data_IF_069446549008
#
_entry.id   IF_069446549008
#
_cell.length_a   1.000
_cell.length_b   1.000
_cell.length_c   1.000
_cell.angle_alpha   90.00
_cell.angle_beta   90.00
_cell.angle_gamma   90.00
#
_symmetry.space_group_name_H-M   'P 1'
#
loop_
_entity.id
_entity.type
_entity.pdbx_description
1 polymer ?
#
# COMPACT_ATOMS: atom_id res chain seq x y z
N UNK A 1 -11.73 -3.79 -0.81
CA UNK A 1 -11.02 -3.40 -1.73
C UNK A 1 -11.17 -2.38 -3.50
N UNK A 2 -9.95 -1.99 -3.62
CA UNK A 2 -10.35 -1.30 -4.67
C UNK A 2 -10.99 -2.14 -5.65
N UNK A 3 -10.48 -3.40 -5.96
CA UNK A 3 -10.80 -4.06 -6.94
C UNK A 3 -12.43 -4.63 -6.75
N UNK A 4 -13.05 -4.73 -5.58
CA UNK A 4 -14.80 -4.42 -5.38
C UNK A 4 -15.13 -3.39 -6.42
N UNK A 5 -14.32 -1.90 -5.91
CA UNK A 5 -15.64 -0.68 -6.46
C UNK A 5 -15.29 -0.40 -7.84
N UNK A 6 -13.77 -1.27 -8.13
CA UNK A 6 -13.62 -1.22 -9.95
C UNK A 6 -15.02 -2.59 -10.49
N UNK A 7 -14.89 -3.37 -9.89
CA UNK A 7 -15.57 -4.88 -10.21
C UNK A 7 -16.96 -4.29 -10.06
N UNK A 8 -17.75 -3.38 -9.13
CA UNK A 8 -19.07 -3.36 -8.80
C UNK A 8 -19.58 -2.31 -10.19
N UNK A 9 -18.59 -1.13 -10.43
CA UNK A 9 -19.09 -0.35 -11.29
C UNK A 9 -19.95 0.72 -11.21
N UNK A 10 -19.93 0.84 -10.06
CA UNK A 10 -21.29 1.91 -8.70
C UNK A 10 -20.21 3.26 -8.96
N UNK A 11 -20.97 4.09 -8.78
CA UNK A 11 -20.14 5.71 -8.69
C UNK A 11 -20.22 5.69 -7.12
N UNK A 12 -18.79 5.63 -6.78
CA UNK A 12 -18.31 6.13 -5.29
C UNK A 12 -17.26 7.13 -5.17
N UNK A 13 -16.98 7.92 -4.37
CA UNK A 13 -16.06 8.73 -4.26
C UNK A 13 -14.97 7.64 -3.12
N UNK A 14 -13.65 7.63 -4.09
CA UNK A 14 -12.44 6.66 -2.61
C UNK A 14 -12.52 8.04 -2.12
N UNK A 15 -12.71 7.76 -0.83
CA UNK A 15 -12.22 9.21 0.11
C UNK A 15 -10.27 9.19 0.56
N UNK A 16 -10.05 8.07 0.73
CA UNK A 16 -8.80 7.70 1.43
C UNK A 16 -8.72 6.23 0.85
N UNK A 17 -7.08 6.05 0.76
CA UNK A 17 -6.65 4.66 0.78
C UNK A 17 -5.58 4.27 2.07
N UNK A 18 -5.88 3.08 2.23
CA UNK A 18 -5.93 2.90 3.89
C UNK A 18 -4.49 2.34 3.95
N UNK A 19 -3.63 1.97 2.88
CA UNK A 19 -2.70 1.45 2.63
C UNK A 19 -2.29 0.41 3.27
N UNK A 20 -3.52 -0.71 3.57
CA UNK A 20 -2.80 -2.33 4.16
C UNK A 20 -4.03 -3.48 2.74
N UNK A 21 -4.25 -4.19 2.82
CA UNK A 21 -4.83 -5.53 1.71
C UNK A 21 -4.23 -5.19 1.07
N UNK A 22 -2.68 -5.10 0.62
CA UNK A 22 -2.26 -5.13 -0.40
C UNK A 22 -2.19 -6.32 -1.27
N UNK A 23 -3.05 -6.32 -2.47
CA UNK A 23 -2.91 -7.32 -3.13
C UNK A 23 -3.21 -7.06 -4.85
N UNK A 24 -2.92 -7.83 -5.93
CA UNK A 24 -3.21 -7.72 -7.14
C UNK A 24 -4.37 -8.61 -8.03
N UNK A 25 -5.11 -7.74 -9.15
CA UNK A 25 -6.00 -9.04 -9.42
C UNK A 25 -5.25 -8.88 -10.87
N UNK A 26 -4.49 -10.68 -11.42
CA UNK A 26 -4.19 -11.24 -12.21
C UNK A 26 -4.80 -11.82 -13.20
N UNK A 27 -4.44 -12.24 -14.48
CA UNK A 27 -4.54 -12.89 -15.36
C UNK A 27 -3.24 -14.33 -14.86
N UNK A 28 -3.76 -15.20 -14.50
CA UNK A 28 -2.98 -16.95 -14.11
C UNK A 28 -3.58 -17.59 -15.24
N UNK A 29 -2.30 -18.60 -15.42
CA UNK A 29 -2.57 -20.03 -16.21
C UNK A 29 -1.68 -21.24 -16.05
N UNK A 30 -2.44 -22.25 -15.99
CA UNK A 30 -1.27 -23.47 -15.80
C UNK A 30 0.23 -23.52 -16.05
N UNK A 31 1.00 -23.75 -15.11
CA UNK A 31 2.56 -23.61 -15.16
C UNK A 31 3.60 -24.63 -16.48
N UNK A 32 2.58 -25.18 -16.82
CA UNK A 32 2.41 -26.42 -18.10
C UNK A 32 1.81 -25.96 -19.34
N UNK A 33 1.32 -24.88 -19.27
CA UNK A 33 0.90 -24.18 -20.65
C UNK A 33 1.60 -23.58 -21.51
N UNK A 34 1.00 -23.05 -22.83
CA UNK A 34 1.98 -22.77 -23.70
C UNK A 34 1.76 -21.14 -23.50
N UNK A 35 0.62 -20.91 -23.42
CA UNK A 35 0.67 -19.17 -23.10
C UNK A 35 1.34 -18.93 -22.01
N UNK A 36 2.50 -18.11 -21.80
CA UNK A 36 3.21 -17.48 -21.00
C UNK A 36 3.22 -16.18 -21.10
N UNK A 37 2.59 -15.17 -22.00
CA UNK A 37 2.04 -13.94 -21.55
C UNK A 37 0.39 -13.73 -22.36
N UNK A 38 0.07 -12.65 -22.38
CA UNK A 38 -1.33 -12.33 -22.19
C UNK A 38 -1.52 -12.36 -24.07
N UNK A 39 -0.52 -11.99 -24.74
CA UNK A 39 -0.29 -11.90 -26.28
C UNK A 39 -0.41 -13.53 -26.99
N UNK A 40 -0.40 -14.36 -25.78
CA UNK A 40 -0.12 -15.98 -26.62
C UNK A 40 -1.49 -16.44 -26.43
N UNK A 41 -2.64 -15.81 -25.68
CA UNK A 41 -4.01 -16.48 -25.09
C UNK A 41 -4.55 -16.39 -26.71
N UNK A 42 -4.95 -17.76 -27.14
CA UNK A 42 -6.04 -17.70 -28.10
C UNK A 42 -7.30 -17.06 -27.94
N UNK A 43 -8.03 -16.52 -29.21
CA UNK A 43 -9.15 -16.52 -29.05
C UNK A 43 -9.93 -17.25 -28.97
N UNK A 44 -10.97 -16.59 -28.26
CA UNK A 44 -12.55 -18.04 -27.02
C UNK A 44 -11.64 -18.74 -25.89
N UNK A 45 -10.40 -17.67 -25.53
CA UNK A 45 -9.74 -18.70 -24.51
C UNK A 45 -11.19 -18.23 -22.99
N UNK A 46 -10.86 -19.40 -22.51
CA UNK A 46 -11.86 -19.17 -21.46
C UNK A 46 -11.32 -18.81 -20.21
N UNK A 47 -12.03 -17.95 -19.40
CA UNK A 47 -11.83 -17.33 -18.11
C UNK A 47 -12.53 -17.33 -16.93
N UNK A 48 -11.93 -18.27 -16.33
CA UNK A 48 -12.66 -18.05 -15.05
C UNK A 48 -12.22 -16.73 -13.94
N UNK A 49 -13.62 -16.55 -13.17
CA UNK A 49 -13.35 -14.95 -12.34
C UNK A 49 -14.70 -15.08 -11.54
N UNK A 50 -14.19 -14.33 -10.62
CA UNK A 50 -15.32 -13.37 -9.76
C UNK A 50 -15.08 -12.29 -9.60
N UNK A 51 -14.77 -11.35 -10.95
CA UNK A 51 -14.59 -10.22 -10.92
C UNK A 51 -14.70 -9.91 -13.06
N UNK A 52 -16.12 -10.91 -13.29
CA UNK A 52 -16.49 -10.74 -14.69
C UNK A 52 -16.22 -9.76 -15.37
N UNK A 53 -16.86 -8.15 -14.82
CA UNK A 53 -16.68 -7.14 -15.25
C UNK A 53 -15.35 -6.42 -15.94
N UNK A 54 -14.25 -6.47 -14.77
CA UNK A 54 -13.45 -6.34 -14.64
C UNK A 54 -12.38 -6.88 -15.44
N UNK A 55 -12.65 -8.27 -15.71
CA UNK A 55 -11.86 -9.28 -16.68
C UNK A 55 -12.28 -9.02 -18.08
N UNK A 56 -13.43 -8.62 -18.82
CA UNK A 56 -13.96 -8.55 -19.82
C UNK A 56 -13.55 -7.00 -20.48
N UNK A 57 -13.57 -6.00 -19.37
CA UNK A 57 -13.02 -4.71 -20.03
C UNK A 57 -11.49 -4.97 -20.22
N UNK A 58 -11.13 -5.84 -19.11
CA UNK A 58 -9.24 -5.98 -19.84
C UNK A 58 -8.84 -6.54 -20.80
N UNK A 59 -9.75 -7.84 -21.10
CA UNK A 59 -9.13 -8.42 -22.18
C UNK A 59 -10.03 -7.64 -23.76
N UNK A 60 -10.74 -6.97 -23.22
CA UNK A 60 -11.52 -6.15 -24.75
C UNK A 60 -10.62 -4.86 -24.99
N UNK A 61 -9.57 -4.22 -23.55
CA UNK A 61 -8.94 -3.20 -24.16
C UNK A 61 -7.33 -4.24 -24.34
N UNK A 62 -7.11 -5.08 -24.39
CA UNK A 62 -6.32 -5.39 -24.80
C UNK A 62 -6.41 -6.16 -26.53
N UNK A 63 -7.34 -6.43 -26.84
CA UNK A 63 -8.15 -6.31 -28.15
C UNK A 63 -8.07 -8.34 -28.27
N UNK A 64 -8.18 -8.84 -26.97
CA UNK A 64 -8.46 -10.07 -27.42
C UNK A 64 -9.96 -10.64 -26.80
N UNK A 65 -10.45 -11.28 -27.61
CA UNK A 65 -11.70 -11.98 -26.88
C UNK A 65 -11.43 -13.52 -26.32
N UNK A 66 -12.03 -13.16 -24.96
CA UNK A 66 -12.70 -14.48 -24.40
C UNK A 66 -13.98 -14.79 -24.11
N UNK A 67 -13.94 -15.90 -23.63
CA UNK A 67 -15.37 -16.19 -22.92
C UNK A 67 -14.96 -16.70 -21.41
N UNK A 68 -15.77 -15.17 -21.12
CA UNK A 68 -15.81 -15.17 -19.30
C UNK A 68 -16.61 -16.35 -19.00
N UNK A 69 -16.73 -16.97 -17.98
CA UNK A 69 -16.80 -18.08 -16.77
C UNK A 69 -16.41 -17.93 -15.34
N UNK A 70 -17.79 -16.90 -15.05
CA UNK A 70 -18.14 -16.43 -13.69
C UNK A 70 -18.03 -17.93 -12.56
N UNK A 71 -17.39 -17.48 -11.65
CA UNK A 71 -17.30 -18.23 -10.47
C UNK A 71 -17.76 -17.82 -9.51
N UNK A 72 -18.12 -18.59 -8.14
CA UNK A 72 -18.08 -17.39 -6.59
C UNK A 72 -16.60 -18.02 -5.79
N UNK A 73 -16.32 -19.12 -6.35
CA UNK A 73 -14.95 -19.00 -5.35
C UNK A 73 -13.99 -19.73 -6.27
N UNK A 74 -13.02 -20.59 -5.56
CA UNK A 74 -11.99 -21.67 -5.85
C UNK A 74 -11.83 -21.47 -7.80
N UNK A 75 -11.77 -20.17 -7.96
CA UNK A 75 -10.95 -20.01 -9.82
C UNK A 75 -9.89 -20.95 -10.28
N UNK A 76 -8.61 -21.12 -8.99
CA UNK A 76 -7.77 -21.83 -9.14
C UNK A 76 -8.11 -23.07 -9.39
N UNK A 77 -8.80 -23.72 -8.86
CA UNK A 77 -9.20 -25.09 -9.54
C UNK A 77 -9.85 -25.41 -11.20
N UNK A 78 -10.53 -24.20 -11.62
CA UNK A 78 -10.84 -24.69 -12.87
C UNK A 78 -10.35 -24.70 -14.40
N UNK A 79 -8.56 -24.15 -13.91
CA UNK A 79 -8.52 -24.70 -15.53
C UNK A 79 -7.28 -26.22 -15.26
N UNK A 80 -7.64 -27.04 -13.78
CA UNK A 80 -7.17 -28.04 -13.34
C UNK A 80 -8.41 -29.10 -14.07
N UNK A 81 -9.86 -28.23 -13.76
CA UNK A 81 -11.03 -29.26 -14.15
C UNK A 81 -11.48 -28.92 -15.65
N UNK A 82 -10.80 -28.63 -16.31
CA UNK A 82 -10.89 -27.99 -17.79
C UNK A 82 -11.85 -26.84 -18.20
N UNK A 83 -12.52 -26.66 -17.18
CA UNK A 83 -13.78 -25.65 -17.45
C UNK A 83 -13.43 -24.27 -17.41
N UNK A 84 -12.19 -23.76 -17.28
CA UNK A 84 -11.48 -22.88 -17.89
C UNK A 84 -9.86 -22.84 -18.79
N UNK A 85 -9.49 -21.83 -19.46
CA UNK A 85 -8.12 -22.22 -19.60
C UNK A 85 -7.35 -20.99 -18.74
N UNK A 86 -7.62 -20.07 -18.30
CA UNK A 86 -6.88 -19.08 -17.23
C UNK A 86 -7.60 -18.64 -16.85
N UNK A 87 -6.96 -18.33 -15.28
CA UNK A 87 -8.59 -17.06 -14.79
C UNK A 87 -7.40 -16.00 -14.63
N UNK A 88 -8.77 -15.24 -13.26
CA UNK A 88 -8.60 -14.11 -13.41
C UNK A 88 -8.86 -13.75 -11.73
N UNK A 89 -7.63 -13.61 -11.13
CA UNK A 89 -8.31 -13.70 -9.51
C UNK A 89 -7.14 -12.90 -8.88
N UNK A 90 -7.01 -12.77 -7.18
CA UNK A 90 -6.59 -11.98 -6.51
C UNK A 90 -5.63 -12.57 -6.25
N UNK A 91 -4.08 -11.74 -6.18
CA UNK A 91 -3.22 -12.25 -5.49
C UNK A 91 -2.09 -11.30 -4.67
N UNK A 92 -2.12 -11.46 -3.25
CA UNK A 92 -1.27 -11.08 -2.50
C UNK A 92 -0.02 -11.36 -2.94
N UNK A 93 0.49 -12.90 -2.23
CA UNK A 93 2.26 -12.89 -2.37
C UNK A 93 2.28 -13.97 -3.81
N UNK A 94 1.11 -14.90 -4.05
CA UNK A 94 1.31 -16.04 -5.05
C UNK A 94 1.56 -16.72 -4.68
N UNK A 95 1.71 -17.31 -3.29
CA UNK A 95 1.63 -18.44 -3.06
C UNK A 95 0.35 -19.69 -3.21
N UNK A 96 -0.74 -19.15 -3.66
CA UNK A 96 -1.76 -19.63 -3.56
C UNK A 96 -1.89 -20.28 -5.40
N UNK A 97 -1.39 -19.42 -5.94
CA UNK A 97 -1.01 -19.87 -7.49
C UNK A 97 0.23 -20.95 -7.64
N UNK A 98 0.80 -20.19 -6.96
CA UNK A 98 2.13 -21.73 -7.35
C UNK A 98 1.71 -23.06 -6.53
N UNK A 99 1.17 -23.19 -5.22
CA UNK A 99 0.27 -24.63 -4.46
C UNK A 99 -0.54 -25.22 -5.93
N UNK A 100 -0.71 -24.00 -6.78
CA UNK A 100 -2.05 -25.05 -7.69
C UNK A 100 -1.62 -25.03 -9.12
N UNK A 101 0.09 -25.13 -9.05
CA UNK A 101 0.24 -25.10 -10.70
C UNK A 101 0.40 -23.77 -11.49
N UNK A 102 0.39 -22.52 -11.44
CA UNK A 102 -0.75 -21.53 -11.81
C UNK A 102 0.36 -20.82 -11.66
N UNK A 103 0.65 -19.72 -12.64
CA UNK A 103 1.71 -18.99 -13.04
C UNK A 103 0.94 -17.56 -13.80
N UNK A 104 1.37 -16.19 -12.88
CA UNK A 104 1.15 -14.80 -13.55
C UNK A 104 1.30 -14.81 -14.60
N UNK A 105 0.28 -14.55 -15.67
CA UNK A 105 0.79 -14.09 -17.01
C UNK A 105 0.42 -12.41 -17.67
N UNK A 106 -0.66 -11.62 -16.48
CA UNK A 106 -0.71 -10.63 -16.25
C UNK A 106 -0.75 -10.13 -15.51
N UNK A 107 -1.11 -8.62 -14.97
CA UNK A 107 -1.48 -7.84 -13.82
C UNK A 107 -2.37 -7.02 -14.46
N UNK A 108 -3.91 -6.85 -14.05
CA UNK A 108 -4.88 -6.67 -14.00
C UNK A 108 -4.86 -4.77 -13.86
N UNK A 109 -4.60 -4.96 -12.38
CA UNK A 109 -4.84 -3.77 -11.67
C UNK A 109 -4.42 -4.32 -9.78
N UNK A 110 -3.57 -3.25 -9.35
CA UNK A 110 -3.45 -2.94 -8.16
C UNK A 110 -4.49 -3.22 -6.92
N UNK A 111 -4.65 -3.47 -5.90
CA UNK A 111 -5.62 -3.03 -5.01
C UNK A 111 -5.17 -2.95 -3.62
N UNK A 112 -5.46 -2.06 -3.47
CA UNK A 112 -5.85 -1.83 -1.47
C UNK A 112 -7.04 -1.69 -0.93
N UNK A 113 -6.89 -1.67 -0.06
CA UNK A 113 -7.81 -1.33 1.19
C UNK A 113 -8.60 0.01 1.18
N UNK A 114 -9.93 0.55 0.84
CA UNK A 114 -10.16 2.06 0.42
C UNK A 114 -11.18 2.77 1.41
N UNK A 115 -11.39 3.61 1.73
CA UNK A 115 -12.87 4.01 2.62
C UNK A 115 -13.19 4.84 1.24
N UNK A 116 -14.42 4.00 1.24
CA UNK A 116 -15.15 4.89 0.17
C UNK A 116 -16.80 5.53 0.55
N UNK A 117 -17.28 6.44 -0.25
CA UNK A 117 -18.62 7.05 0.23
C UNK A 117 -19.71 7.13 -0.52
N UNK A 118 -20.95 7.20 -1.20
CA UNK A 118 -21.96 8.00 -1.91
C UNK A 118 -21.00 9.38 -2.79
N UNK A 119 -21.32 9.48 -3.68
CA UNK A 119 -20.73 10.69 -4.36
C UNK A 119 -21.20 11.85 -3.61
N UNK A 120 -19.99 13.30 -3.60
CA UNK A 120 -20.26 14.16 -2.71
C UNK A 120 -20.77 14.26 -1.41
N UNK A 121 -20.37 13.41 -1.00
CA UNK A 121 -21.01 13.28 1.19
C UNK A 121 -19.74 14.17 1.30
N UNK A 122 -18.59 14.39 1.52
CA UNK A 122 -17.24 15.20 1.46
C UNK A 122 -18.05 16.54 1.44
N UNK A 123 -18.75 16.55 0.55
CA UNK A 123 -19.14 18.35 -0.06
C UNK A 123 -20.48 18.38 1.03
N UNK A 124 -21.02 17.58 1.18
CA UNK A 124 -22.15 17.61 2.03
C UNK A 124 -23.03 18.92 3.05
N UNK A 125 -23.64 19.41 3.20
CA UNK A 125 -23.89 20.59 4.05
C UNK A 125 -23.86 20.30 4.92
N UNK A 126 -24.53 18.76 5.64
CA UNK A 126 -25.15 18.64 6.86
C UNK A 126 -23.68 17.51 7.56
N UNK A 127 -23.40 16.53 6.89
CA UNK A 127 -22.10 15.37 6.48
C UNK A 127 -20.71 15.90 6.35
N UNK A 128 -20.75 16.65 5.66
CA UNK A 128 -19.30 16.99 5.08
C UNK A 128 -18.01 17.41 6.03
N UNK A 129 -18.72 18.15 7.02
CA UNK A 129 -17.84 17.97 7.96
C UNK A 129 -17.47 16.90 8.86
N UNK A 130 -18.11 16.39 9.15
CA UNK A 130 -17.76 14.98 9.96
C UNK A 130 -16.74 13.61 9.09
N UNK A 131 -17.37 14.08 7.65
CA UNK A 131 -16.43 13.20 6.94
C UNK A 131 -15.13 13.66 6.72
N UNK A 132 -14.59 14.93 6.85
CA UNK A 132 -13.80 15.41 6.68
C UNK A 132 -12.90 15.14 7.58
N UNK A 133 -13.50 15.23 8.74
CA UNK A 133 -12.81 15.29 10.60
C UNK A 133 -12.35 13.37 10.22
N UNK A 134 -13.29 12.60 9.90
CA UNK A 134 -13.31 10.88 9.96
C UNK A 134 -11.94 10.78 8.81
N UNK A 135 -11.75 11.34 7.89
CA UNK A 135 -10.96 11.22 6.69
C UNK A 135 -9.01 12.01 7.31
N UNK A 136 -9.26 12.59 8.36
CA UNK A 136 -8.54 13.87 8.48
C UNK A 136 -7.88 12.62 9.75
N UNK A 137 -8.56 11.95 10.79
CA UNK A 137 -8.60 11.05 11.73
C UNK A 137 -7.53 10.37 11.26
N UNK A 138 -8.17 9.27 10.81
CA UNK A 138 -8.06 8.20 9.67
C UNK A 138 -6.47 8.26 9.02
N UNK A 139 -6.30 9.43 8.46
CA UNK A 139 -4.70 9.29 7.52
C UNK A 139 -4.21 10.19 8.42
N UNK A 140 -4.05 10.64 9.61
CA UNK A 140 -2.85 10.81 10.58
C UNK A 140 -2.64 9.96 11.45
N UNK A 141 -3.40 8.53 11.27
CA UNK A 141 -2.75 7.26 11.73
C UNK A 141 -1.86 6.30 10.86
N UNK A 142 -2.55 6.64 9.97
CA UNK A 142 -1.67 5.98 8.39
C UNK A 142 -0.33 6.37 8.29
N UNK A 143 -0.55 8.12 8.37
CA UNK A 143 1.00 8.91 7.97
C UNK A 143 1.98 8.62 9.22
N UNK A 144 1.21 8.08 10.69
CA UNK A 144 1.89 7.54 11.55
C UNK A 144 2.73 6.32 11.60
N UNK A 145 2.44 5.60 11.05
CA UNK A 145 2.57 3.91 10.95
C UNK A 145 3.81 3.67 10.69
N UNK A 146 4.39 4.77 9.95
CA UNK A 146 5.97 3.91 9.23
C UNK A 146 7.10 5.54 9.71
N UNK A 147 6.47 5.89 10.66
CA UNK A 147 7.48 7.56 11.32
C UNK A 147 7.80 6.29 13.08
N UNK A 148 8.73 7.31 13.18
CA UNK A 148 9.21 7.52 15.02
C UNK A 148 9.28 8.84 15.17
N UNK A 149 9.14 8.93 16.10
CA UNK A 149 9.72 10.13 17.22
C UNK A 149 11.12 9.78 17.57
N UNK A 150 12.08 10.68 17.60
CA UNK A 150 13.77 10.19 17.98
C UNK A 150 13.57 11.33 19.02
N UNK A 151 14.47 11.48 20.01
CA UNK A 151 15.04 12.23 20.82
C UNK A 151 16.59 11.49 21.27
N UNK A 152 17.85 12.84 21.04
CA UNK A 152 18.89 12.40 21.30
C UNK A 152 19.29 13.55 21.88
N UNK A 153 20.31 13.55 23.18
CA UNK A 153 21.12 14.70 23.70
C UNK A 153 22.68 14.56 22.48
N UNK A 154 22.90 15.79 22.04
CA UNK A 154 24.08 15.56 21.10
C UNK A 154 24.65 16.87 20.99
N UNK A 155 26.11 16.78 21.21
CA UNK A 155 27.08 17.67 21.38
C UNK A 155 27.01 19.17 20.32
N UNK A 156 26.67 19.95 20.94
CA UNK A 156 25.95 21.74 20.32
C UNK A 156 27.13 22.05 19.51
N UNK A 157 28.54 21.52 19.21
CA UNK A 157 29.30 21.53 17.85
C UNK A 157 28.83 20.79 16.95
N UNK A 158 28.49 19.75 17.18
CA UNK A 158 27.97 18.97 16.34
C UNK A 158 26.45 19.13 15.53
N UNK A 159 25.85 20.33 15.71
CA UNK A 159 24.22 21.04 15.39
C UNK A 159 24.74 20.54 13.55
N UNK A 160 25.66 21.13 13.29
CA UNK A 160 25.76 21.11 11.84
C UNK A 160 25.07 19.70 10.98
N UNK A 161 26.02 18.34 11.44
CA UNK A 161 26.28 17.16 11.21
C UNK A 161 25.01 16.72 11.29
N UNK A 162 24.61 17.02 12.71
CA UNK A 162 22.94 16.43 13.62
C UNK A 162 21.86 16.63 12.49
N UNK A 163 21.68 18.11 11.98
CA UNK A 163 20.95 18.75 11.08
C UNK A 163 20.59 17.41 9.87
N UNK A 164 21.75 17.02 9.14
CA UNK A 164 22.11 16.04 7.79
C UNK A 164 21.44 14.70 8.01
N UNK A 165 21.63 14.84 9.06
CA UNK A 165 21.26 12.92 9.91
C UNK A 165 19.78 12.90 10.76
N UNK A 166 19.04 13.96 11.27
CA UNK A 166 18.46 14.15 11.98
C UNK A 166 17.16 15.06 10.84
N UNK A 167 17.01 14.79 9.20
CA UNK A 167 16.19 16.13 8.52
C UNK A 167 14.55 16.59 9.40
N UNK A 168 14.00 15.24 10.25
CA UNK A 168 12.74 15.85 10.46
C UNK A 168 11.75 15.86 9.46
N UNK A 169 10.34 16.41 9.77
CA UNK A 169 9.37 16.50 8.59
C UNK A 169 9.75 18.12 7.87
N UNK A 170 10.10 19.12 8.98
CA UNK A 170 10.82 20.79 8.70
C UNK A 170 12.10 21.08 9.16
N UNK A 171 12.75 19.65 9.70
CA UNK A 171 14.00 20.13 10.37
C UNK A 171 13.67 19.96 12.12
N UNK A 172 14.97 19.14 12.60
CA UNK A 172 14.93 18.87 13.74
C UNK A 172 14.85 19.50 14.45
N UNK A 173 13.96 19.57 16.09
CA UNK A 173 13.58 20.79 16.51
C UNK A 173 14.86 20.68 17.65
N UNK A 174 15.63 22.07 18.04
CA UNK A 174 16.88 21.65 19.03
C UNK A 174 16.40 22.22 20.30
N UNK A 175 16.49 21.61 21.45
CA UNK A 175 16.16 22.28 23.03
C UNK A 175 17.39 22.39 23.87
N UNK A 176 17.52 23.26 24.55
CA UNK A 176 18.95 23.44 25.42
C UNK A 176 18.58 22.65 26.64
N UNK A 177 19.44 21.79 26.73
CA UNK A 177 19.67 21.25 28.13
C UNK A 177 20.09 21.53 29.19
N UNK A 178 19.01 21.49 30.26
CA UNK A 178 19.46 22.47 31.37
C UNK A 178 20.93 22.00 32.25
N UNK A 179 21.94 23.11 32.44
CA UNK A 179 22.81 23.13 32.93
C UNK A 179 23.96 22.35 32.08
N UNK A 180 24.01 22.12 30.64
CA UNK A 180 25.07 21.33 29.82
C UNK A 180 25.02 22.51 28.72
N UNK A 181 25.92 23.42 29.06
CA UNK A 181 26.78 23.83 27.89
C UNK A 181 27.08 23.29 26.65
N UNK A 182 27.50 22.36 26.94
CA UNK A 182 28.01 20.91 25.53
C UNK A 182 27.07 20.78 24.75
N UNK A 183 26.05 20.03 25.36
CA UNK A 183 24.64 19.54 24.56
C UNK A 183 23.17 20.07 24.38
N UNK A 184 22.80 19.71 23.16
CA UNK A 184 21.28 20.31 23.33
C UNK A 184 20.83 18.71 22.95
N UNK A 185 19.07 18.86 23.06
CA UNK A 185 17.78 18.02 22.85
C UNK A 185 17.58 18.29 21.26
N UNK A 186 18.09 17.07 20.32
CA UNK A 186 17.55 17.23 19.25
C UNK A 186 16.70 16.16 19.14
N UNK A 187 15.14 16.64 18.79
CA UNK A 187 14.02 15.82 18.10
C UNK A 187 13.74 16.07 16.94
N UNK A 188 13.06 14.70 16.35
CA UNK A 188 12.91 14.55 14.68
C UNK A 188 11.45 14.03 14.72
N UNK A 189 10.90 13.26 13.76
CA UNK A 189 10.14 12.38 13.24
C UNK A 189 11.10 11.86 12.42
N UNK A 190 11.28 10.74 12.27
CA UNK A 190 12.66 9.57 11.14
C UNK A 190 11.53 8.43 10.64
N UNK A 191 11.97 8.23 9.71
CA UNK A 191 11.05 7.05 8.97
C UNK A 191 11.59 5.19 9.74
N UNK A 192 10.98 4.61 9.89
CA UNK A 192 10.74 3.83 10.68
C UNK A 192 12.10 2.75 9.97
N UNK A 193 12.19 2.85 8.95
CA UNK A 193 13.13 1.51 8.61
C UNK A 193 14.52 2.13 8.71
N UNK A 194 14.81 3.28 9.00
CA UNK A 194 15.49 3.99 9.24
C UNK A 194 16.38 4.55 10.43
N UNK A 195 15.60 4.41 11.26
CA UNK A 195 16.08 4.32 12.84
C UNK A 195 17.29 3.91 13.11
N UNK A 196 17.72 2.92 13.09
CA UNK A 196 19.07 1.94 13.43
C UNK A 196 20.17 2.76 12.57
N UNK A 197 19.70 2.78 11.50
CA UNK A 197 21.08 3.76 10.55
C UNK A 197 21.24 5.21 11.22
N UNK A 198 19.75 6.04 11.62
CA UNK A 198 20.58 7.46 12.12
C UNK A 198 20.82 7.28 13.48
N UNK A 199 20.34 6.31 14.66
CA UNK A 199 21.13 5.76 15.57
C UNK A 199 22.37 5.55 15.75
N UNK A 200 22.88 4.48 14.31
CA UNK A 200 24.71 4.94 14.47
C UNK A 200 25.28 5.88 14.35
N UNK A 201 24.66 6.39 13.16
CA UNK A 201 25.46 8.02 12.69
C UNK A 201 25.24 9.04 13.98
N UNK A 202 24.37 9.15 14.45
CA UNK A 202 24.19 10.32 15.85
C UNK A 202 25.21 9.47 16.86
N UNK A 203 25.45 8.31 17.17
CA UNK A 203 26.49 7.81 18.14
C UNK A 203 27.83 8.30 17.87
N UNK A 204 28.16 8.43 16.66
CA UNK A 204 29.46 8.56 15.93
C UNK A 204 29.74 10.13 16.07
N UNK A 205 28.72 10.73 16.24
CA UNK A 205 28.73 12.71 16.04
C UNK A 205 28.75 12.65 17.89
N UNK A 206 29.01 11.74 18.77
CA UNK A 206 28.74 11.77 20.51
C UNK A 206 27.22 12.30 20.99
N UNK A 207 26.04 11.65 20.43
CA UNK A 207 24.94 11.52 20.75
C UNK A 207 25.00 10.88 21.83
N UNK A 208 24.36 10.90 22.82
CA UNK A 208 23.87 10.29 24.03
C UNK A 208 22.34 10.34 24.43
N UNK A 209 21.89 9.41 25.11
CA UNK A 209 20.21 9.63 25.46
C UNK A 209 19.39 9.38 24.40
N UNK A 210 19.40 8.50 23.95
CA UNK A 210 18.87 8.30 22.55
C UNK A 210 17.94 7.43 22.87
N UNK A 211 16.33 8.51 22.64
CA UNK A 211 15.15 7.62 22.49
C UNK A 211 14.35 7.86 21.48
N UNK A 212 13.81 6.40 20.77
CA UNK A 212 12.57 6.63 20.12
C UNK A 212 11.11 5.79 20.35
N UNK A 213 10.31 6.22 20.03
CA UNK A 213 9.44 6.01 20.55
C UNK A 213 8.03 5.86 19.23
N UNK A 214 6.98 5.43 19.39
CA UNK A 214 6.17 5.10 18.35
C UNK A 214 5.25 6.68 18.29
N UNK A 215 5.01 6.93 17.34
CA UNK A 215 3.46 8.07 17.08
C UNK A 215 2.45 7.71 16.86
N UNK A 216 1.55 7.85 17.05
CA UNK A 216 0.30 7.30 17.46
C UNK A 216 -0.57 8.27 16.00
N UNK A 217 -0.18 9.67 15.99
CA UNK A 217 -1.09 10.48 14.86
C UNK A 217 0.16 11.52 14.49
N UNK A 218 0.43 11.65 13.26
CA UNK A 218 1.21 12.82 12.58
C UNK A 218 -0.29 13.62 11.54
N UNK A 219 -0.38 14.79 11.96
CA UNK A 219 -0.93 15.62 11.04
C UNK A 219 0.04 16.48 11.02
N UNK A 220 -0.36 16.60 9.40
CA UNK A 220 0.52 17.98 8.22
C UNK A 220 0.53 19.44 9.03
#
# INVERSE_FOLDING_TARGET
GRDLVTEAGRDVDVLLDLGFGRCRLVVAGRDDAAATRLQDLPSGTRVATAFPRTAARFFQEAGLQVDIVPVTGAAEIAPHLGVADVIVDLVATGSTLKVNGLREIATILESTAVLVSRPGLAQDPEYGQQVRELVAALESVIRATDKRYLMANVPRAALAEIKRVLPGISGPTIVDVMDSGEFVAAHAVVDRRDVYRTIAELKELGAEGILVTRIERLMP
#
